data_IF_034494659306
#
_entry.id   IF_034494659306
#
_cell.length_a   1.000
_cell.length_b   1.000
_cell.length_c   1.000
_cell.angle_alpha   90.00
_cell.angle_beta   90.00
_cell.angle_gamma   90.00
#
_symmetry.space_group_name_H-M   'P 1'
#
loop_
_entity.id
_entity.type
_entity.pdbx_description
1 polymer ?
#
# COMPACT_ATOMS: atom_id res chain seq x y z
N UNK A 1 29.74 7.65 -4.36
CA UNK A 1 29.70 6.48 -4.90
C UNK A 1 29.27 5.61 -4.13
N UNK A 2 28.05 4.95 -4.30
CA UNK A 2 27.06 3.77 -3.49
C UNK A 2 28.34 2.55 -3.92
N UNK A 3 28.14 1.94 -2.85
CA UNK A 3 29.15 0.95 -2.56
C UNK A 3 28.69 -0.38 -3.14
N UNK A 4 29.15 -1.47 -3.29
CA UNK A 4 28.89 -2.49 -3.94
C UNK A 4 27.94 -3.11 -2.91
N UNK A 5 27.69 -3.74 -1.99
CA UNK A 5 26.64 -4.23 -0.93
C UNK A 5 25.44 -3.68 -1.50
N UNK A 6 25.41 -2.33 -1.04
CA UNK A 6 24.08 -1.16 -1.18
C UNK A 6 23.73 -1.62 -2.59
N UNK A 7 24.17 -1.34 -3.44
CA UNK A 7 23.63 -1.96 -4.76
C UNK A 7 23.36 -3.28 -5.19
N UNK A 8 23.81 -4.13 -4.50
CA UNK A 8 23.22 -5.66 -4.65
C UNK A 8 21.40 -5.75 -3.88
N UNK A 9 21.28 -4.99 -2.62
CA UNK A 9 20.64 -4.52 -2.44
C UNK A 9 18.76 -4.29 -3.22
N UNK A 10 20.06 -3.34 -3.71
CA UNK A 10 18.92 -2.34 -4.36
C UNK A 10 18.46 -2.95 -5.76
N UNK A 11 19.00 -4.21 -6.37
CA UNK A 11 18.79 -4.70 -7.07
C UNK A 11 18.04 -5.90 -6.56
N UNK A 12 18.53 -6.78 -5.29
CA UNK A 12 17.61 -7.60 -4.67
C UNK A 12 16.02 -7.21 -4.69
N UNK A 13 16.27 -5.67 -4.42
CA UNK A 13 14.47 -5.28 -3.86
C UNK A 13 13.83 -5.14 -5.21
N UNK A 14 14.37 -4.80 -5.90
CA UNK A 14 13.78 -4.13 -7.27
C UNK A 14 13.57 -5.43 -8.12
N UNK A 15 14.26 -6.78 -7.97
CA UNK A 15 13.81 -8.20 -8.75
C UNK A 15 12.52 -8.31 -7.83
N UNK A 16 12.46 -8.32 -6.33
CA UNK A 16 11.20 -8.85 -5.29
C UNK A 16 10.24 -8.36 -5.74
N UNK A 17 10.32 -7.09 -5.90
CA UNK A 17 8.84 -6.14 -6.54
C UNK A 17 8.40 -6.57 -7.48
N UNK A 18 9.68 -6.80 -8.82
CA UNK A 18 8.99 -7.56 -10.05
C UNK A 18 8.52 -8.78 -10.16
N UNK A 19 8.75 -9.42 -9.21
CA UNK A 19 8.81 -10.98 -9.45
C UNK A 19 7.35 -11.37 -10.02
N UNK A 20 6.38 -10.38 -9.56
CA UNK A 20 4.96 -10.88 -9.77
C UNK A 20 4.39 -9.76 -10.61
N UNK A 21 2.97 -10.35 -10.91
CA UNK A 21 1.96 -9.46 -12.05
C UNK A 21 1.46 -9.08 -11.70
N UNK A 22 1.20 -8.01 -10.43
CA UNK A 22 -0.51 -7.89 -9.81
C UNK A 22 -1.58 -7.40 -10.51
N UNK A 23 -2.91 -8.28 -10.10
CA UNK A 23 -4.00 -7.42 -10.62
C UNK A 23 -4.13 -5.72 -10.74
N UNK A 24 -3.86 -5.54 -9.27
CA UNK A 24 -4.16 -3.93 -8.76
C UNK A 24 -2.60 -4.12 -7.39
N UNK A 25 -1.53 -2.19 -8.09
CA UNK A 25 -1.08 -1.85 -6.90
C UNK A 25 -1.36 -0.88 -5.88
N UNK A 26 -1.17 -0.88 -4.85
CA UNK A 26 -2.68 0.52 -4.32
C UNK A 26 -1.63 1.24 -3.51
N UNK A 27 -1.00 1.96 -3.22
CA UNK A 27 0.12 3.01 -2.75
C UNK A 27 -0.95 4.28 -2.41
N UNK A 28 -0.72 4.07 -0.60
CA UNK A 28 -1.55 4.44 0.41
C UNK A 28 -0.79 5.08 0.68
N UNK A 29 0.49 5.92 1.12
CA UNK A 29 0.88 6.50 1.67
C UNK A 29 1.17 7.99 0.87
N UNK A 30 1.04 7.84 -1.04
CA UNK A 30 0.99 9.38 -0.88
C UNK A 30 2.40 9.77 -1.04
N UNK A 31 3.25 9.67 -1.03
CA UNK A 31 4.81 10.74 -1.52
C UNK A 31 5.33 10.06 -2.57
N UNK A 32 5.81 11.23 -3.02
CA UNK A 32 6.47 11.19 -4.16
C UNK A 32 7.98 9.66 -4.14
N UNK A 33 8.77 10.05 -3.05
CA UNK A 33 9.09 8.81 -3.00
C UNK A 33 8.97 7.35 -2.89
N UNK A 34 7.73 7.28 -2.30
CA UNK A 34 6.80 5.51 -2.43
C UNK A 34 6.38 5.43 -4.22
N UNK A 35 6.24 6.75 -4.56
CA UNK A 35 5.33 6.43 -5.85
C UNK A 35 6.53 5.85 -7.14
N UNK A 36 7.74 6.82 -6.64
CA UNK A 36 8.82 6.77 -8.01
C UNK A 36 9.75 5.90 -7.79
N UNK A 37 9.75 5.25 -6.33
CA UNK A 37 10.62 4.59 -6.18
C UNK A 37 9.96 3.00 -5.61
N UNK A 38 8.92 2.57 -5.53
CA UNK A 38 8.12 1.55 -5.53
C UNK A 38 7.49 1.40 -6.17
N UNK A 39 6.09 1.81 -6.03
CA UNK A 39 5.18 1.54 -7.02
C UNK A 39 5.05 1.91 -8.45
N UNK A 40 5.90 2.90 -9.12
CA UNK A 40 6.25 2.86 -10.36
C UNK A 40 6.99 1.32 -10.93
N UNK A 41 7.66 0.90 -9.79
CA UNK A 41 8.73 -0.54 -10.42
C UNK A 41 7.91 -1.51 -10.76
N UNK A 42 6.92 -1.91 -10.03
CA UNK A 42 5.98 -3.14 -9.73
C UNK A 42 5.24 -2.90 -10.91
N UNK A 43 4.62 -4.58 -11.24
CA UNK A 43 4.33 -4.87 -12.54
C UNK A 43 2.46 -4.92 -12.19
N UNK A 44 1.91 -3.84 -12.99
CA UNK A 44 0.25 -3.95 -12.14
C UNK A 44 -0.28 -2.53 -12.54
N UNK A 45 -1.52 -2.59 -12.63
CA UNK A 45 -2.39 -1.45 -12.32
C UNK A 45 -2.19 -0.66 -11.37
N UNK A 46 -1.65 0.91 -11.10
CA UNK A 46 -1.25 1.24 -10.16
C UNK A 46 -2.57 2.17 -9.72
N UNK A 47 -2.70 2.05 -8.81
CA UNK A 47 -4.33 3.41 -7.80
C UNK A 47 -3.36 3.86 -6.57
N UNK A 48 -3.89 4.86 -6.68
CA UNK A 48 -3.49 5.89 -5.52
C UNK A 48 -4.32 7.12 -6.09
N UNK A 49 -4.48 8.15 -4.71
CA UNK A 49 -5.22 9.40 -4.33
C UNK A 49 -4.53 10.16 -5.60
N UNK A 50 -5.70 11.09 -5.90
CA UNK A 50 -5.38 12.31 -6.81
C UNK A 50 -4.84 13.24 -6.67
N UNK A 51 -4.45 14.43 -7.54
CA UNK A 51 -3.64 15.51 -7.02
C UNK A 51 -4.08 16.04 -5.78
N UNK A 52 -5.31 16.33 -5.53
CA UNK A 52 -5.97 16.95 -4.96
C UNK A 52 -5.86 16.50 -3.49
N UNK A 53 -6.19 15.09 -3.26
CA UNK A 53 -6.01 14.09 -1.77
C UNK A 53 -4.44 13.82 -1.28
N UNK A 54 -3.65 13.54 -2.77
CA UNK A 54 -2.14 12.61 -2.16
C UNK A 54 -1.54 13.87 -0.70
N UNK A 55 -0.82 13.19 -0.20
CA UNK A 55 -0.34 13.75 0.58
C UNK A 55 1.16 14.85 -0.03
N UNK A 56 1.38 14.35 -0.84
CA UNK A 56 2.49 15.05 -2.14
C UNK A 56 1.80 14.98 -3.64
N UNK A 57 1.09 15.88 -4.32
CA UNK A 57 0.32 15.93 -5.53
C UNK A 57 1.19 15.71 -6.42
N UNK A 58 2.53 15.42 -6.21
CA UNK A 58 3.48 14.82 -7.74
C UNK A 58 3.26 13.70 -7.72
N UNK A 59 2.99 12.81 -6.60
CA UNK A 59 3.01 11.13 -6.29
C UNK A 59 1.79 10.99 -7.07
N UNK A 60 0.80 11.35 -7.84
CA UNK A 60 -0.63 11.21 -8.21
C UNK A 60 0.22 11.22 -9.94
N UNK A 61 0.91 11.47 -10.24
CA UNK A 61 1.59 11.23 -12.22
C UNK A 61 1.65 9.41 -12.04
N UNK A 62 2.50 8.80 -10.92
CA UNK A 62 2.79 7.60 -10.98
C UNK A 62 1.99 6.68 -11.33
N UNK A 63 0.33 7.04 -11.29
CA UNK A 63 -0.44 6.65 -11.06
C UNK A 63 -1.63 6.07 -11.78
N UNK A 64 -2.01 4.99 -12.45
CA UNK A 64 -2.71 4.60 -13.95
C UNK A 64 -3.98 5.20 -13.44
N UNK A 65 -4.68 4.75 -12.17
CA UNK A 65 -5.76 5.21 -11.53
C UNK A 65 -5.44 6.19 -10.36
N UNK A 66 -6.46 7.31 -10.59
CA UNK A 66 -6.47 8.16 -9.57
C UNK A 66 -7.53 8.23 -8.54
N UNK A 67 -7.71 8.42 -7.42
CA UNK A 67 -9.03 8.28 -6.45
C UNK A 67 -9.29 9.66 -5.93
N UNK A 68 -10.14 9.98 -5.92
CA UNK A 68 -10.24 11.18 -4.82
C UNK A 68 -10.56 10.58 -3.62
N UNK A 69 -9.77 10.73 -2.64
CA UNK A 69 -10.21 10.46 -1.20
C UNK A 69 -10.46 11.74 -0.16
N UNK A 70 -11.48 12.23 0.36
CA UNK A 70 -11.55 13.16 0.82
C UNK A 70 -10.52 13.56 2.00
N UNK A 71 -9.76 14.61 2.56
CA UNK A 71 -8.90 14.46 3.51
C UNK A 71 -9.04 14.80 4.86
N UNK A 72 -10.42 15.49 5.25
CA UNK A 72 -11.39 15.18 6.06
C UNK A 72 -11.84 14.38 6.50
N UNK A 73 -10.95 13.31 7.02
CA UNK A 73 -11.42 11.85 7.68
C UNK A 73 -10.23 10.80 8.36
N UNK A 74 -10.26 10.08 9.26
CA UNK A 74 -9.12 9.58 9.67
C UNK A 74 -8.85 8.56 8.40
N UNK A 75 -7.33 8.36 8.75
CA UNK A 75 -6.43 7.82 8.18
C UNK A 75 -6.56 6.01 7.88
N UNK A 76 -7.21 5.72 8.82
CA UNK A 76 -8.03 4.47 8.43
C UNK A 76 -8.91 4.61 7.51
N UNK A 77 -10.01 5.31 7.65
CA UNK A 77 -10.85 5.41 6.59
C UNK A 77 -10.51 5.74 4.97
N UNK A 78 -9.64 6.96 5.41
CA UNK A 78 -9.25 7.11 3.96
C UNK A 78 -8.42 5.86 3.35
N UNK A 79 -7.68 5.50 3.97
CA UNK A 79 -7.03 3.92 3.43
C UNK A 79 -8.60 2.70 2.95
N UNK A 80 -9.23 2.77 4.09
CA UNK A 80 -10.62 1.99 3.37
C UNK A 80 -11.62 2.26 2.20
N UNK A 81 -11.28 3.70 1.65
CA UNK A 81 -12.30 4.22 1.02
C UNK A 81 -11.35 4.05 -0.50
N UNK A 82 -9.70 3.95 -0.12
CA UNK A 82 -8.88 3.56 -1.61
C UNK A 82 -9.04 2.36 -1.68
N UNK A 83 -8.93 1.47 -0.94
CA UNK A 83 -9.09 0.19 -0.88
C UNK A 83 -10.32 0.03 -2.09
N UNK A 84 -11.26 0.05 -1.41
CA UNK A 84 -12.59 0.14 -2.16
C UNK A 84 -12.69 0.57 -3.58
N UNK A 85 -12.27 1.58 -3.71
CA UNK A 85 -12.26 2.48 -4.96
C UNK A 85 -11.37 1.75 -6.08
N UNK A 86 -10.23 1.55 -5.57
CA UNK A 86 -9.68 -0.01 -6.22
C UNK A 86 -9.62 -0.69 -6.63
N UNK A 87 -10.21 -1.43 -5.96
CA UNK A 87 -10.84 -3.26 -6.37
C UNK A 87 -12.11 -2.81 -6.34
N UNK A 88 -12.83 -2.09 -6.79
CA UNK A 88 -14.44 -2.36 -7.26
C UNK A 88 -15.46 -2.84 -6.20
N UNK A 89 -15.01 -2.66 -4.60
CA UNK A 89 -16.46 -2.54 -4.15
C UNK A 89 -16.83 -1.48 -3.23
N UNK A 90 -17.75 -1.46 -2.58
CA UNK A 90 -18.03 -0.91 -1.58
C UNK A 90 -18.24 -1.06 -0.66
N UNK A 91 -17.19 0.45 0.07
CA UNK A 91 -16.78 0.45 1.63
C UNK A 91 -17.82 -0.12 2.70
N UNK A 92 -17.73 -0.32 3.63
CA UNK A 92 -18.27 -1.43 4.83
C UNK A 92 -18.48 0.07 5.60
N UNK A 93 -19.58 0.43 6.07
CA UNK A 93 -20.35 1.34 7.12
C UNK A 93 -19.60 0.88 8.54
N UNK A 94 -19.48 -0.21 9.16
CA UNK A 94 -18.84 -1.09 10.28
C UNK A 94 -17.68 0.21 10.59
N UNK A 95 -17.24 -0.36 11.78
CA UNK A 95 -16.25 0.06 11.91
C UNK A 95 -14.76 -0.77 11.09
N UNK A 96 -13.53 -0.03 11.20
CA UNK A 96 -12.72 -1.07 10.62
C UNK A 96 -12.00 -2.20 11.63
N UNK A 97 -12.36 -3.38 11.11
CA UNK A 97 -10.94 -3.75 12.10
C UNK A 97 -9.72 -4.75 11.53
N UNK A 98 -9.04 -4.21 12.42
CA UNK A 98 -7.68 -4.84 12.05
C UNK A 98 -7.17 -6.24 12.10
N UNK A 99 -7.96 -6.69 12.37
CA UNK A 99 -8.00 -8.55 12.24
C UNK A 99 -6.39 -9.04 12.83
N UNK A 100 -6.12 -8.39 13.98
CA UNK A 100 -4.75 -9.31 14.27
C UNK A 100 -4.76 -9.48 15.36
N UNK A 101 -6.04 -9.76 16.45
CA UNK A 101 -5.76 -9.72 17.79
C UNK A 101 -5.23 -11.46 18.10
N UNK A 102 -6.24 -12.26 17.16
CA UNK A 102 -5.84 -13.44 16.87
C UNK A 102 -5.33 -14.01 16.79
N UNK A 103 -4.17 -13.07 16.02
CA UNK A 103 -2.51 -13.96 16.26
C UNK A 103 -1.60 -13.67 17.56
N UNK A 104 -2.24 -13.15 18.16
CA UNK A 104 -2.16 -13.49 20.21
C UNK A 104 -2.50 -14.24 20.96
N UNK A 105 -3.77 -14.37 20.50
CA UNK A 105 -4.84 -15.54 21.40
C UNK A 105 -4.46 -16.83 20.76
N UNK A 106 -3.42 -17.09 19.61
CA UNK A 106 -3.38 -18.42 19.38
C UNK A 106 -2.15 -19.09 19.71
N UNK A 107 -0.96 -17.78 19.93
CA UNK A 107 -0.10 -17.57 20.68
C UNK A 107 0.32 -18.76 22.15
N UNK A 108 -0.93 -18.08 23.15
CA UNK A 108 -0.88 -18.66 24.58
C UNK A 108 -1.74 -19.93 24.33
N UNK A 109 -2.69 -20.76 23.68
CA UNK A 109 -2.73 -21.96 23.22
C UNK A 109 -1.70 -22.92 22.88
N UNK A 110 -0.68 -22.31 22.09
CA UNK A 110 0.37 -22.95 21.49
C UNK A 110 1.39 -23.64 22.51
N UNK A 111 1.42 -22.57 23.92
CA UNK A 111 2.47 -22.38 24.36
C UNK A 111 1.93 -23.08 26.17
N UNK A 112 0.85 -23.95 25.97
CA UNK A 112 -0.08 -23.97 27.28
C UNK A 112 0.02 -25.77 26.90
N UNK A 113 0.94 -26.76 26.38
CA UNK A 113 0.84 -27.78 26.08
C UNK A 113 1.64 -28.39 26.60
N UNK A 114 1.78 -29.38 27.76
CA UNK A 114 2.76 -30.19 28.68
C UNK A 114 3.56 -31.09 27.81
#
# INVERSE_FOLDING_TARGET
>A
MVSAPVKAERRAFHDAIQAEKYDAIIDAQGLVKSAALVTRLARGVKHGMDWQTAREPLASLFYNRRHHIAKAQHAVERTRELFAKSLGYTQPQSQGDYAIAQHFLRQDDTSAAP
#
